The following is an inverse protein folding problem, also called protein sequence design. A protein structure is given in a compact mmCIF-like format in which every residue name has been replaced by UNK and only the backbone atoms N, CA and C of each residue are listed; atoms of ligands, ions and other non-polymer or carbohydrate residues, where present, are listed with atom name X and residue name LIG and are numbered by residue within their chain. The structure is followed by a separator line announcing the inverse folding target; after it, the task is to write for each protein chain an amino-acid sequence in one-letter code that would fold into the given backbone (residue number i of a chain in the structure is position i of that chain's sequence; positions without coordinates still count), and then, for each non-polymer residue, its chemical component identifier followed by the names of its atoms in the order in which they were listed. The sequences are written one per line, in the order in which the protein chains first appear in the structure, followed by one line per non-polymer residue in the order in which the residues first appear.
data_IF_354818039736
#
_entry.id   IF_354818039736
#
_cell.length_a   1.000
_cell.length_b   1.000
_cell.length_c   1.000
_cell.angle_alpha   90.00
_cell.angle_beta   90.00
_cell.angle_gamma   90.00
#
_symmetry.space_group_name_H-M   'P 1'
#
loop_
_entity.id
_entity.type
_entity.pdbx_description
1 polymer ?
#
# COMPACT_ATOMS: atom_id res chain seq x y z
N UNK A 1 -19.35 20.12 -5.08
CA UNK A 1 -18.75 18.69 -5.26
C UNK A 1 -19.69 18.22 -6.44
N UNK A 2 -18.88 17.65 -7.60
CA UNK A 2 -19.06 17.23 -8.80
C UNK A 2 -18.98 15.55 -8.59
N UNK A 3 -19.19 14.75 -9.13
CA UNK A 3 -19.70 13.17 -9.34
C UNK A 3 -18.12 12.66 -10.65
N UNK A 4 -16.92 12.20 -10.12
CA UNK A 4 -15.88 11.93 -10.88
C UNK A 4 -16.68 10.60 -11.94
N UNK A 5 -16.74 9.94 -10.82
CA UNK A 5 -17.38 8.39 -11.76
C UNK A 5 -17.92 7.17 -10.57
N UNK A 6 -17.93 6.01 -11.10
CA UNK A 6 -18.34 4.94 -9.87
C UNK A 6 -17.76 3.84 -10.63
N UNK A 7 -16.91 3.66 -8.98
CA UNK A 7 -16.06 1.84 -9.32
C UNK A 7 -16.66 1.02 -8.15
N UNK A 8 -16.54 -0.29 -8.80
CA UNK A 8 -16.55 -1.31 -7.86
C UNK A 8 -16.30 -1.80 -6.62
N UNK A 9 -16.86 -1.25 -5.59
CA UNK A 9 -16.20 -1.67 -4.23
C UNK A 9 -15.01 -1.03 -4.01
N UNK A 10 -14.89 0.25 -3.57
CA UNK A 10 -13.58 1.11 -3.87
C UNK A 10 -12.83 1.15 -2.68
N UNK A 11 -11.18 0.40 -2.49
CA UNK A 11 -10.96 0.17 -1.00
C UNK A 11 -9.65 1.15 -0.86
N UNK A 12 -9.21 1.74 -1.45
CA UNK A 12 -7.87 2.90 -1.39
C UNK A 12 -8.11 3.58 -2.16
N UNK A 13 -7.64 5.07 -2.33
CA UNK A 13 -6.84 6.09 -2.65
C UNK A 13 -5.77 6.61 -2.59
N UNK A 14 -5.08 7.01 -3.58
CA UNK A 14 -3.63 7.80 -3.09
C UNK A 14 -3.49 9.04 -4.83
N UNK A 15 -3.36 9.87 -4.55
CA UNK A 15 -2.89 11.28 -5.26
C UNK A 15 -3.21 10.90 -6.64
N UNK A 16 -4.64 10.44 -6.79
CA UNK A 16 -5.85 10.70 -7.56
C UNK A 16 -5.14 8.72 -8.67
N UNK A 17 -4.84 7.80 -7.87
CA UNK A 17 -5.83 6.99 -7.79
C UNK A 17 -6.94 6.18 -7.19
N UNK A 18 -6.84 5.01 -7.59
CA UNK A 18 -8.55 4.46 -6.36
C UNK A 18 -7.93 3.14 -7.32
N UNK A 19 -7.90 1.87 -6.17
CA UNK A 19 -7.72 0.84 -5.92
C UNK A 19 -9.72 0.37 -5.71
N UNK A 20 -10.17 -0.61 -6.43
CA UNK A 20 -11.14 -0.97 -6.75
C UNK A 20 -11.32 -2.85 -6.89
N UNK A 21 -12.80 -3.19 -6.66
CA UNK A 21 -13.10 -4.55 -7.14
C UNK A 21 -12.49 -4.87 -8.32
N UNK A 22 -13.24 -4.08 -9.31
CA UNK A 22 -12.76 -3.97 -11.11
C UNK A 22 -11.51 -3.58 -10.85
N UNK A 23 -10.24 -2.79 -10.70
CA UNK A 23 -8.67 -2.83 -10.77
C UNK A 23 -8.30 -1.46 -9.91
N UNK A 24 -7.61 -0.78 -10.97
CA UNK A 24 -6.78 0.44 -10.54
C UNK A 24 -7.80 1.47 -11.50
N UNK A 25 -8.29 2.40 -10.71
CA UNK A 25 -8.78 3.50 -11.34
C UNK A 25 -7.52 5.11 -11.04
N UNK A 26 -7.84 6.08 -12.40
CA UNK A 26 -7.56 6.86 -12.57
C UNK A 26 -8.13 8.73 -12.32
N UNK A 27 -8.19 9.20 -11.56
CA UNK A 27 -9.06 10.81 -11.68
C UNK A 27 -8.18 11.54 -12.82
N UNK A 28 -9.02 11.60 -13.63
CA UNK A 28 -8.96 12.76 -14.28
C UNK A 28 -9.63 13.98 -14.78
N UNK A 29 -10.01 14.87 -15.74
CA UNK A 29 -10.21 16.05 -15.48
C UNK A 29 -12.04 16.17 -15.26
N UNK A 30 -12.82 15.56 -15.88
CA UNK A 30 -14.11 15.20 -15.39
C UNK A 30 -14.62 13.93 -15.25
N UNK A 31 -13.61 12.95 -15.12
CA UNK A 31 -13.79 11.43 -14.86
C UNK A 31 -12.92 10.72 -14.14
N UNK A 32 -13.50 9.46 -14.44
CA UNK A 32 -12.69 8.17 -14.01
C UNK A 32 -12.21 7.61 -15.12
N UNK A 33 -10.60 7.25 -15.36
CA UNK A 33 -10.34 6.26 -15.83
C UNK A 33 -9.47 4.74 -15.65
N UNK A 34 -10.21 3.71 -16.32
CA UNK A 34 -9.88 2.60 -15.98
C UNK A 34 -8.55 2.33 -16.32
N UNK A 35 -7.42 1.99 -15.21
CA UNK A 35 -5.63 1.48 -16.01
C UNK A 35 -5.44 0.07 -15.93
N UNK A 36 -6.33 -0.38 -15.41
CA UNK A 36 -6.26 -2.20 -15.98
C UNK A 36 -6.09 -2.97 -14.28
N UNK A 37 -5.37 -3.61 -14.44
CA UNK A 37 -5.61 -4.83 -13.14
C UNK A 37 -7.12 -5.67 -12.86
N UNK A 38 -6.77 -5.76 -11.98
CA UNK A 38 -7.88 -6.25 -11.44
C UNK A 38 -7.87 -6.86 -9.98
N UNK A 39 -9.08 -6.23 -8.98
CA UNK A 39 -9.08 -6.46 -7.51
C UNK A 39 -8.02 -6.13 -6.65
N UNK A 40 -8.06 -4.73 -7.54
CA UNK A 40 -7.22 -4.22 -6.67
C UNK A 40 -7.54 -3.77 -5.40
N UNK A 41 -6.55 -3.60 -4.01
CA UNK A 41 -7.11 -3.51 -2.74
C UNK A 41 -5.79 -2.64 -2.03
N UNK A 42 -4.77 -2.09 -3.07
CA UNK A 42 -4.27 -0.96 -2.10
C UNK A 42 -3.53 -0.09 -3.51
N UNK A 43 -3.12 1.33 -3.50
CA UNK A 43 -2.72 1.86 -4.86
C UNK A 43 -1.72 3.30 -3.96
N UNK A 44 -0.53 3.44 -4.27
CA UNK A 44 0.35 4.32 -4.39
C UNK A 44 0.36 5.34 -5.56
N UNK A 45 -0.20 6.29 -5.48
CA UNK A 45 -0.48 7.11 -6.96
C UNK A 45 1.11 8.47 -7.05
N UNK A 46 1.74 8.79 -5.77
CA UNK A 46 3.27 9.57 -6.35
C UNK A 46 4.20 9.05 -6.91
N UNK A 47 5.09 10.31 -7.75
CA UNK A 47 6.18 9.34 -8.40
C UNK A 47 5.37 8.29 -9.38
N UNK A 48 6.74 7.12 -8.31
CA UNK A 48 6.48 5.84 -9.41
C UNK A 48 5.16 5.03 -8.72
N UNK A 49 4.34 4.81 -9.76
CA UNK A 49 2.68 4.12 -9.04
C UNK A 49 2.78 2.59 -8.99
N UNK A 50 2.51 2.13 -7.97
CA UNK A 50 2.45 0.81 -7.25
C UNK A 50 0.66 0.35 -6.95
N UNK A 51 0.51 -0.85 -7.12
CA UNK A 51 -0.79 -1.51 -6.76
C UNK A 51 -0.42 -2.62 -6.21
N UNK A 52 -1.24 -3.55 -5.10
CA UNK A 52 -1.39 -4.29 -4.29
C UNK A 52 -2.08 -4.40 -4.91
N UNK A 53 -2.70 -6.07 -5.32
CA UNK A 53 -4.13 -6.40 -5.53
C UNK A 53 -3.90 -7.95 -4.84
N UNK A 54 -5.02 -9.10 -4.97
CA UNK A 54 -5.18 -10.41 -5.02
C UNK A 54 -4.52 -11.47 -5.63
N UNK A 55 -3.76 -10.51 -6.55
CA UNK A 55 -2.70 -11.52 -7.40
C UNK A 55 -1.36 -11.25 -7.45
N UNK A 56 -0.78 -10.23 -6.72
CA UNK A 56 0.63 -9.69 -6.89
C UNK A 56 0.60 -8.03 -6.90
N UNK A 57 1.80 -7.37 -6.33
CA UNK A 57 2.41 -6.30 -6.44
C UNK A 57 2.67 -5.73 -7.97
N UNK A 58 2.64 -4.89 -8.46
CA UNK A 58 2.54 -4.02 -9.81
C UNK A 58 3.18 -2.65 -9.50
N UNK A 59 4.03 -2.59 -10.68
CA UNK A 59 4.31 -0.54 -10.89
C UNK A 59 3.96 -0.54 -12.15
N UNK A 60 3.52 0.43 -12.13
CA UNK A 60 3.07 1.29 -13.44
C UNK A 60 4.28 1.93 -14.19
N UNK A 61 4.43 1.21 -15.26
CA UNK A 61 5.61 2.08 -16.88
C UNK A 61 4.92 2.45 -17.62
N UNK A 62 5.06 1.83 -18.68
CA UNK A 62 4.42 1.69 -19.77
C UNK A 62 3.32 0.11 -20.09
N UNK A 63 2.61 0.63 -18.86
CA UNK A 63 1.97 -0.76 -18.46
C UNK A 63 1.85 -1.48 -17.00
N UNK A 64 1.17 -2.02 -16.55
CA UNK A 64 1.74 -2.70 -15.33
C UNK A 64 2.30 -3.59 -15.45
N UNK A 65 3.70 -3.63 -15.39
CA UNK A 65 4.63 -4.72 -14.56
C UNK A 65 4.84 -5.07 -13.17
N UNK A 66 4.26 -7.16 -13.41
CA UNK A 66 4.47 -7.19 -12.25
C UNK A 66 5.96 -7.26 -11.44
N UNK A 67 5.85 -7.11 -9.89
CA UNK A 67 7.15 -7.28 -9.22
C UNK A 67 7.15 -8.35 -8.47
N UNK A 68 6.12 -8.58 -7.60
CA UNK A 68 5.84 -9.47 -7.22
C UNK A 68 4.37 -10.53 -7.18
N UNK A 69 4.48 -11.74 -7.41
CA UNK A 69 3.38 -12.52 -7.36
C UNK A 69 3.00 -13.09 -5.91
N UNK A 70 1.83 -13.91 -5.72
CA UNK A 70 1.33 -13.48 -4.64
C UNK A 70 0.19 -12.75 -4.21
N UNK A 71 -0.38 -12.62 -2.97
CA UNK A 71 -1.87 -11.62 -2.68
C UNK A 71 -0.71 -10.31 -1.60
N UNK A 72 -0.76 -9.35 -2.71
CA UNK A 72 -1.10 -8.26 -1.55
C UNK A 72 -1.32 -7.22 -1.15
N UNK A 73 -1.82 -6.61 0.62
CA UNK A 73 -2.82 -5.89 0.88
C UNK A 73 -2.73 -4.66 0.86
N UNK A 74 -1.35 -3.95 0.91
CA UNK A 74 -1.20 -2.90 1.38
C UNK A 74 0.39 -2.36 0.56
N UNK A 75 0.60 -0.71 -0.16
CA UNK A 75 1.63 -0.83 -0.60
C UNK A 75 2.01 0.61 -0.32
N UNK A 76 2.92 1.44 -0.20
CA UNK A 76 3.13 2.46 0.13
C UNK A 76 4.96 3.06 -0.65
N UNK A 77 5.39 4.21 -1.04
CA UNK A 77 6.56 4.29 -1.36
C UNK A 77 6.94 5.99 -0.74
N UNK A 78 7.96 6.32 -0.56
CA UNK A 78 8.89 7.33 -0.43
C UNK A 78 9.64 7.80 -1.07
N UNK A 79 10.20 8.47 -2.15
CA UNK A 79 11.50 8.57 -3.03
C UNK A 79 11.67 7.51 -3.39
N UNK A 80 12.77 6.97 -3.29
CA UNK A 80 13.06 5.64 -4.00
C UNK A 80 12.89 4.29 -3.38
N UNK A 81 12.50 4.75 -1.53
CA UNK A 81 11.83 3.77 -0.86
C UNK A 81 10.57 3.13 -1.19
N UNK A 82 10.34 1.70 -1.30
CA UNK A 82 8.67 1.24 -1.14
C UNK A 82 8.78 -0.18 -0.57
N UNK A 83 7.35 -0.27 0.37
CA UNK A 83 6.91 -0.97 1.32
C UNK A 83 5.86 -1.69 1.11
N UNK A 84 5.70 -2.76 1.35
CA UNK A 84 4.06 -3.30 1.21
C UNK A 84 4.33 -4.62 1.99
N UNK A 85 2.92 -5.24 1.97
CA UNK A 85 2.15 -6.46 2.81
C UNK A 85 1.70 -7.24 1.88
N UNK A 86 2.63 -8.44 1.84
CA UNK A 86 1.50 -9.66 1.35
C UNK A 86 1.62 -10.98 2.67
N UNK A 87 0.92 -12.14 2.23
CA UNK A 87 0.44 -13.41 2.97
C UNK A 87 1.99 -13.66 3.75
N UNK A 88 3.37 -13.41 3.49
CA UNK A 88 4.33 -13.75 4.31
C UNK A 88 4.48 -12.44 4.67
N UNK A 89 4.37 -11.19 5.14
CA UNK A 89 4.65 -9.99 5.92
C UNK A 89 5.08 -9.09 5.31
N UNK A 90 5.84 -8.20 6.00
CA UNK A 90 6.37 -6.67 5.82
C UNK A 90 7.32 -7.10 4.58
N UNK A 91 7.57 -6.47 3.35
CA UNK A 91 8.43 -6.36 2.27
C UNK A 91 8.65 -4.85 1.77
N UNK A 92 10.01 -4.57 2.04
CA UNK A 92 11.14 -3.32 1.53
C UNK A 92 11.80 -3.78 0.17
N UNK A 93 11.41 -2.77 -0.29
CA UNK A 93 12.28 -2.19 -2.29
C UNK A 93 12.96 -1.12 -1.78
N UNK A 94 14.30 -0.55 -2.07
CA UNK A 94 15.24 0.11 -2.02
C UNK A 94 15.81 0.41 -3.15
N UNK A 95 15.53 1.69 -4.02
CA UNK A 95 15.85 1.95 -5.29
C UNK A 95 14.64 0.91 -7.00
N UNK A 96 15.65 0.38 -7.30
CA UNK A 96 15.24 -0.81 -8.59
C UNK A 96 15.25 -2.25 -7.87
N UNK A 97 16.07 -2.09 -6.86
CA UNK A 97 16.18 -3.74 -6.19
C UNK A 97 14.90 -4.99 -6.40
N UNK A 98 15.11 -6.34 -5.72
CA UNK A 98 14.26 -6.75 -5.49
C UNK A 98 13.64 -6.70 -4.16
N UNK A 99 12.37 -6.87 -3.85
CA UNK A 99 11.74 -6.76 -2.59
C UNK A 99 12.43 -8.07 -1.88
N UNK A 100 12.21 -7.58 -0.98
CA UNK A 100 12.85 -8.26 0.52
C UNK A 100 12.37 -8.04 1.48
N UNK A 101 11.98 -9.54 2.51
CA UNK A 101 10.94 -9.86 3.55
C UNK A 101 11.83 -8.95 5.05
N UNK A 102 11.09 -8.39 5.96
CA UNK A 102 11.37 -7.88 6.50
C UNK A 102 10.72 -8.74 8.16
N UNK A 103 11.91 -8.71 8.73
CA UNK A 103 11.14 -9.34 9.85
C UNK A 103 10.99 -8.25 10.81
N UNK A 104 10.05 -8.52 11.87
CA UNK A 104 9.25 -7.36 13.20
C UNK A 104 8.94 -7.98 13.95
N UNK A 105 9.15 -7.52 15.09
CA UNK A 105 8.92 -7.88 16.45
C UNK A 105 7.33 -8.01 16.48
N UNK A 106 6.21 -8.28 15.32
CA UNK A 106 4.84 -7.95 15.58
C UNK A 106 4.69 -10.05 15.46
N UNK A 107 4.07 -10.08 16.47
CA UNK A 107 3.45 -11.72 16.30
C UNK A 107 2.34 -11.77 15.77
N UNK A 108 1.65 -10.59 15.21
CA UNK A 108 -0.27 -10.65 14.49
C UNK A 108 0.60 -10.32 13.58
N UNK A 109 -0.19 -10.32 12.47
CA UNK A 109 -0.42 -10.20 10.87
C UNK A 109 0.03 -8.74 11.07
N UNK A 110 0.80 -8.35 10.36
CA UNK A 110 0.80 -6.64 9.33
C UNK A 110 -0.40 -6.25 8.65
N UNK A 111 -1.57 -5.50 8.72
CA UNK A 111 -2.54 -4.96 7.55
C UNK A 111 -1.91 -3.90 6.89
N UNK A 112 -1.56 -3.12 7.16
CA UNK A 112 -0.92 -1.84 6.44
C UNK A 112 0.28 -0.97 6.84
N UNK A 113 0.54 -0.73 5.99
CA UNK A 113 1.79 0.35 6.32
C UNK A 113 2.10 1.52 5.34
N UNK A 114 3.09 2.21 5.66
CA UNK A 114 3.18 3.52 5.54
C UNK A 114 4.36 4.46 5.69
N UNK A 115 4.69 5.63 5.42
CA UNK A 115 5.96 6.66 5.88
C UNK A 115 5.20 7.22 6.55
N UNK A 116 5.69 8.25 7.19
CA UNK A 116 6.17 9.42 8.19
C UNK A 116 7.13 10.43 7.84
N UNK A 117 7.57 11.58 7.67
CA UNK A 117 8.81 12.70 7.74
C UNK A 117 9.98 12.14 8.12
N UNK A 118 9.58 10.85 9.29
CA UNK A 118 10.77 10.79 10.32
C UNK A 118 10.58 9.45 10.52
N UNK A 119 10.22 8.29 9.98
CA UNK A 119 9.93 6.66 10.01
C UNK A 119 8.96 6.18 9.10
N UNK A 120 9.06 4.62 8.53
CA UNK A 120 8.67 3.79 8.12
C UNK A 120 7.67 3.12 9.55
N UNK A 121 6.06 3.58 9.20
CA UNK A 121 4.81 2.67 10.59
C UNK A 121 4.27 1.29 9.47
N UNK A 122 4.03 0.79 10.17
CA UNK A 122 3.28 -0.20 10.10
C UNK A 122 2.10 -0.68 11.39
N UNK A 123 0.99 -1.39 10.68
CA UNK A 123 0.01 -1.70 11.55
C UNK A 123 -0.29 -3.38 11.59
N UNK A 124 -0.78 -3.72 12.52
CA UNK A 124 -1.52 -5.25 12.65
C UNK A 124 -2.58 -5.27 12.85
N UNK A 125 -3.96 -6.24 12.36
CA UNK A 125 -5.29 -6.15 13.01
C UNK A 125 -5.09 -5.93 14.25
N UNK A 126 -4.85 -6.71 15.29
CA UNK A 126 -4.67 -6.50 16.57
C UNK A 126 -4.47 -5.02 17.69
N UNK A 127 -3.97 -4.21 16.19
CA UNK A 127 -3.98 -2.84 16.91
C UNK A 127 -2.49 -2.75 17.44
N UNK A 128 -1.56 -3.10 16.91
CA UNK A 128 -0.04 -2.92 16.77
C UNK A 128 0.57 -1.88 16.43
N UNK A 129 0.74 -0.98 16.65
CA UNK A 129 1.51 0.04 15.73
C UNK A 129 3.15 -0.97 15.90
N UNK A 130 3.89 -0.73 14.74
CA UNK A 130 5.20 -0.97 14.60
C UNK A 130 5.68 0.57 13.67
N UNK A 131 7.13 0.78 14.41
CA UNK A 131 8.00 2.06 13.80
C UNK A 131 9.00 1.42 14.12
N UNK A 132 9.74 2.01 12.44
CA UNK A 132 11.25 1.88 12.43
C UNK A 132 11.82 4.12 11.61
N UNK A 133 12.49 4.11 12.71
CA UNK A 133 13.19 5.53 12.29
C UNK A 133 14.93 5.03 12.11
N UNK A 134 15.15 3.68 11.03
CA UNK A 134 16.31 3.54 10.89
C UNK A 134 17.42 3.29 11.85
N UNK A 135 16.67 2.78 13.26
CA UNK A 135 17.33 2.14 14.52
C UNK A 135 16.59 0.52 14.69
N UNK A 136 15.51 0.39 13.74
CA UNK A 136 14.66 -0.66 14.16
C UNK A 136 13.55 -0.76 14.42
N UNK A 137 12.91 -1.75 14.50
CA UNK A 137 11.16 -1.55 14.31
C UNK A 137 11.17 -1.25 16.15
N UNK A 138 10.02 -0.53 16.91
CA UNK A 138 9.67 -0.64 17.89
C UNK A 138 8.48 -0.92 17.53
N UNK A 139 7.60 -1.27 18.36
CA UNK A 139 6.19 -1.76 18.79
C UNK A 139 5.29 -0.43 19.99
N UNK A 140 4.21 -0.40 19.48
CA UNK A 140 3.22 -0.03 20.70
C UNK A 140 1.22 -0.34 20.77
N UNK A 141 1.23 -0.83 21.58
CA UNK A 141 -0.61 -1.23 21.22
C UNK A 141 -1.51 0.03 21.35
N UNK A 142 -2.31 0.14 20.48
CA UNK A 142 -3.05 1.22 20.26
C UNK A 142 -4.22 1.37 20.87
N UNK A 143 -4.55 0.11 21.67
CA UNK A 143 -5.77 0.03 22.88
C UNK A 143 -7.03 -0.24 21.81
N UNK A 144 -7.06 -0.41 20.44
CA UNK A 144 -7.89 -0.82 19.81
C UNK A 144 -8.01 -1.88 18.96
N UNK A 145 -8.67 -2.76 18.42
CA UNK A 145 -8.94 -3.99 17.30
C UNK A 145 -9.47 -4.17 16.08
N UNK A 146 -9.07 -4.81 15.03
CA UNK A 146 -9.57 -4.65 13.94
C UNK A 146 -9.28 -3.63 13.42
N UNK A 147 -8.10 -3.40 13.44
CA UNK A 147 -7.32 -1.88 12.13
C UNK A 147 -7.44 -2.68 11.02
N UNK A 148 -8.18 -1.94 9.65
CA UNK A 148 -7.84 -2.35 8.54
C UNK A 148 -6.99 -1.52 7.64
N UNK A 149 -6.55 -0.54 7.76
CA UNK A 149 -5.83 0.67 7.69
C UNK A 149 -5.01 1.60 8.68
N UNK A 150 -4.13 2.21 8.10
CA UNK A 150 -3.47 3.64 8.67
C UNK A 150 -3.67 4.50 7.48
N UNK A 151 -3.53 6.11 8.20
CA UNK A 151 -3.33 6.75 7.17
C UNK A 151 -2.57 7.96 8.27
N UNK A 152 -1.17 8.64 7.56
CA UNK A 152 -0.63 9.24 7.53
C UNK A 152 -0.69 10.91 7.13
N UNK A 153 -0.64 11.71 7.97
CA UNK A 153 -0.34 13.30 7.42
C UNK A 153 0.72 13.65 7.05
N UNK A 154 1.17 13.31 5.44
CA UNK A 154 1.79 14.20 5.20
C UNK A 154 1.70 15.57 5.31
#
# INVERSE_FOLDING_TARGET
WTRAGVVDDPRAVDAGMIAAADGVHQVVDDGLRSVGLADARDVHGRGMPFAATAAGLYRLGNGWMAERDGAATAVSADGDRAVAVDDDGLLVREGVASWTGVETPATERVVDVGFTEAATVAVTAAGTLLTDAGDGWRTRALGVTGVSRLAVQA
#
